data_IF_081227036330
#
_entry.id   IF_081227036330
#
_cell.length_a   1.000
_cell.length_b   1.000
_cell.length_c   1.000
_cell.angle_alpha   90.00
_cell.angle_beta   90.00
_cell.angle_gamma   90.00
#
_symmetry.space_group_name_H-M   'P 1'
#
loop_
_entity.id
_entity.type
_entity.pdbx_description
1 polymer ?
#
# COMPACT_ATOMS: atom_id res chain seq x y z
N UNK A 1 -11.97 -4.62 -13.22
CA UNK A 1 -10.94 -5.28 -13.37
C UNK A 1 -11.33 -6.29 -11.55
N UNK A 2 -10.87 -7.67 -11.51
CA UNK A 2 -10.61 -8.02 -10.01
C UNK A 2 -9.36 -8.39 -10.21
N UNK A 3 -8.39 -8.35 -9.00
CA UNK A 3 -7.34 -9.25 -9.14
C UNK A 3 -7.31 -10.01 -7.57
N UNK A 4 -7.03 -11.23 -7.59
CA UNK A 4 -6.91 -12.46 -6.16
C UNK A 4 -5.03 -12.55 -6.15
N UNK A 5 -5.00 -12.00 -5.14
CA UNK A 5 -3.86 -12.52 -4.77
C UNK A 5 -3.56 -13.65 -3.08
N UNK A 6 -3.52 -14.90 -3.13
CA UNK A 6 -3.43 -15.54 -1.86
C UNK A 6 -5.20 -15.34 -1.98
N UNK A 7 -5.37 -14.81 -0.31
CA UNK A 7 -6.57 -14.48 0.50
C UNK A 7 -7.01 -12.85 0.63
N UNK A 8 -6.04 -12.61 -0.55
CA UNK A 8 -6.30 -10.89 -1.19
C UNK A 8 -7.22 -10.76 -1.89
N UNK A 9 -8.35 -9.99 -1.74
CA UNK A 9 -9.41 -10.41 -3.05
C UNK A 9 -9.35 -8.43 -3.14
N UNK A 10 -8.80 -7.72 -4.36
CA UNK A 10 -9.18 -6.80 -4.99
C UNK A 10 -9.96 -6.64 -6.37
N UNK A 11 -10.62 -5.65 -6.25
CA UNK A 11 -12.04 -5.31 -7.00
C UNK A 11 -12.52 -3.69 -7.60
N UNK A 12 -11.82 -3.69 -8.85
CA UNK A 12 -12.07 -2.14 -9.55
C UNK A 12 -13.72 -2.32 -9.55
N UNK A 13 -14.61 -1.46 -9.41
CA UNK A 13 -16.20 -1.22 -9.57
C UNK A 13 -15.89 0.29 -10.70
N UNK A 14 -16.85 -0.29 -11.51
CA UNK A 14 -17.49 0.98 -12.53
C UNK A 14 -18.37 1.91 -11.65
N UNK A 15 -19.48 1.17 -10.69
CA UNK A 15 -20.82 1.37 -10.13
C UNK A 15 -20.74 0.66 -8.91
N UNK A 16 -21.54 1.33 -7.87
CA UNK A 16 -21.88 0.86 -6.45
C UNK A 16 -23.01 -0.77 -7.09
N UNK A 17 -23.88 -0.62 -7.77
CA UNK A 17 -24.58 -1.15 -8.35
C UNK A 17 -23.98 -2.77 -8.64
N UNK A 18 -22.92 -2.45 -9.27
CA UNK A 18 -22.23 -3.86 -9.39
C UNK A 18 -21.85 -4.40 -8.01
N UNK A 19 -21.89 -4.01 -7.57
CA UNK A 19 -22.11 -5.11 -6.19
C UNK A 19 -22.97 -6.18 -5.76
N UNK A 20 -24.39 -6.00 -6.38
CA UNK A 20 -25.58 -6.57 -6.49
C UNK A 20 -25.07 -8.30 -7.02
N UNK A 21 -24.32 -8.30 -8.46
CA UNK A 21 -23.69 -9.29 -9.20
C UNK A 21 -22.55 -9.96 -8.48
N UNK A 22 -21.96 -9.33 -7.48
CA UNK A 22 -20.81 -10.05 -6.78
C UNK A 22 -20.76 -10.64 -5.62
N UNK A 23 -21.86 -10.05 -5.27
CA UNK A 23 -22.33 -10.42 -3.62
C UNK A 23 -22.49 -12.53 -3.75
N UNK A 24 -23.50 -12.74 -4.75
CA UNK A 24 -23.97 -13.96 -4.25
C UNK A 24 -22.42 -15.01 -5.13
N UNK A 25 -21.69 -14.76 -5.86
CA UNK A 25 -20.56 -15.24 -6.32
C UNK A 25 -19.61 -15.18 -4.49
N UNK A 26 -19.85 -14.68 -3.84
CA UNK A 26 -18.96 -14.66 -2.53
C UNK A 26 -19.82 -15.45 -1.72
N UNK A 27 -21.14 -15.69 -1.82
CA UNK A 27 -21.96 -16.60 -0.87
C UNK A 27 -22.03 -17.95 -1.46
N UNK A 28 -21.37 -17.75 -2.78
CA UNK A 28 -21.76 -19.38 -3.33
C UNK A 28 -19.92 -20.13 -3.41
N UNK A 29 -19.04 -19.14 -3.08
CA UNK A 29 -17.16 -19.17 -2.73
C UNK A 29 -18.01 -19.73 -0.92
N UNK A 30 -18.67 -19.09 -0.42
CA UNK A 30 -18.79 -19.48 0.78
C UNK A 30 -19.42 -20.64 1.15
N UNK A 31 -20.04 -21.31 0.46
CA UNK A 31 -20.89 -22.57 0.55
C UNK A 31 -20.09 -23.98 0.19
N UNK A 32 -19.42 -23.32 -1.09
CA UNK A 32 -18.30 -24.29 -1.75
C UNK A 32 -16.86 -24.93 -1.12
N UNK A 33 -16.53 -23.19 -0.88
CA UNK A 33 -14.96 -23.59 -0.60
C UNK A 33 -14.81 -23.02 1.28
N UNK A 34 -15.86 -22.82 1.78
CA UNK A 34 -15.74 -22.49 3.25
C UNK A 34 -14.91 -20.84 3.31
N UNK A 35 -14.85 -20.55 1.86
CA UNK A 35 -14.22 -18.85 2.04
C UNK A 35 -14.73 -18.08 1.99
N UNK A 36 -15.53 -17.70 3.91
CA UNK A 36 -16.41 -16.43 4.53
C UNK A 36 -15.36 -15.11 4.14
N UNK A 37 -16.39 -14.35 3.36
CA UNK A 37 -15.59 -12.43 3.36
C UNK A 37 -16.11 -12.33 4.48
N UNK A 38 -15.17 -11.69 5.41
CA UNK A 38 -15.49 -10.47 6.44
C UNK A 38 -15.62 -9.11 6.62
N UNK A 39 -16.97 -9.00 6.23
CA UNK A 39 -17.40 -7.66 5.86
C UNK A 39 -16.37 -6.38 6.53
N UNK A 40 -16.41 -6.26 7.65
CA UNK A 40 -15.62 -5.63 8.48
C UNK A 40 -14.14 -5.59 8.44
N UNK A 41 -13.13 -6.26 7.88
CA UNK A 41 -12.42 -5.98 7.29
C UNK A 41 -12.34 -5.70 5.49
N UNK A 42 -13.27 -5.83 5.09
CA UNK A 42 -13.45 -5.29 3.66
C UNK A 42 -13.65 -3.74 3.15
N UNK A 43 -12.54 -2.96 2.76
CA UNK A 43 -13.19 -1.73 2.29
C UNK A 43 -13.25 -1.21 0.83
N UNK A 44 -14.35 -0.85 0.99
CA UNK A 44 -14.71 0.30 -0.23
C UNK A 44 -14.47 1.76 -0.28
N UNK A 45 -12.94 1.88 -1.68
CA UNK A 45 -12.70 3.17 -1.19
C UNK A 45 -13.04 3.86 -2.25
N UNK A 46 -14.15 4.77 -2.36
CA UNK A 46 -14.15 5.72 -3.08
C UNK A 46 -12.69 6.76 -3.47
N UNK A 47 -13.21 6.47 -5.03
CA UNK A 47 -11.91 6.86 -5.57
C UNK A 47 -12.40 8.59 -6.01
N UNK A 48 -13.41 9.13 -6.75
CA UNK A 48 -13.96 9.76 -7.82
C UNK A 48 -14.64 10.78 -7.01
N UNK A 49 -14.80 10.68 -5.90
CA UNK A 49 -15.98 12.10 -5.08
C UNK A 49 -15.23 11.82 -3.74
N UNK A 50 -14.66 13.69 -3.36
CA UNK A 50 -15.10 13.19 -1.33
C UNK A 50 -16.00 12.84 -0.49
N UNK A 51 -15.26 11.97 0.44
CA UNK A 51 -16.50 11.47 1.54
C UNK A 51 -16.48 12.74 2.39
N UNK A 52 -17.95 12.90 2.55
CA UNK A 52 -18.73 13.90 3.32
C UNK A 52 -19.80 12.66 4.11
N UNK A 53 -20.12 12.96 5.20
CA UNK A 53 -20.69 12.50 6.13
C UNK A 53 -21.81 11.89 5.26
N UNK A 54 -22.97 12.97 4.13
CA UNK A 54 -24.07 12.49 3.56
C UNK A 54 -23.63 11.35 2.51
N UNK A 55 -22.36 11.26 1.74
CA UNK A 55 -22.32 10.96 0.79
C UNK A 55 -22.67 8.98 1.86
N UNK A 56 -21.39 9.18 2.56
CA UNK A 56 -20.52 7.78 3.47
C UNK A 56 -22.25 7.29 3.90
N UNK A 57 -23.56 8.17 4.55
CA UNK A 57 -24.14 7.67 5.09
C UNK A 57 -25.42 7.03 3.55
N UNK A 58 -25.09 7.70 2.38
CA UNK A 58 -25.96 7.14 1.27
C UNK A 58 -25.84 6.31 0.79
N UNK A 59 -24.67 5.41 1.10
CA UNK A 59 -23.36 4.52 0.64
C UNK A 59 -23.99 3.43 1.41
N UNK A 60 -24.44 3.65 2.72
CA UNK A 60 -24.71 2.57 3.58
C UNK A 60 -26.04 2.08 3.52
N UNK A 61 -27.09 3.21 3.38
CA UNK A 61 -27.94 2.93 3.06
C UNK A 61 -28.65 2.02 2.19
N UNK A 62 -27.77 2.38 0.45
CA UNK A 62 -28.00 1.63 -0.11
C UNK A 62 -27.35 0.46 -0.22
N UNK A 63 -25.93 -0.27 0.56
CA UNK A 63 -25.68 -1.57 1.00
C UNK A 63 -26.98 -1.62 1.53
N UNK A 64 -27.42 -1.41 2.94
CA UNK A 64 -28.05 -2.24 3.33
C UNK A 64 -29.80 -2.79 2.94
N UNK A 65 -29.68 -1.59 1.78
CA UNK A 65 -31.41 -2.01 0.99
C UNK A 65 -31.08 -2.93 -0.05
N UNK A 66 -29.77 -2.83 -0.24
CA UNK A 66 -29.11 -3.70 -1.56
C UNK A 66 -28.61 -5.15 -1.67
N UNK A 67 -27.52 -4.90 -0.83
CA UNK A 67 -26.25 -5.80 -0.35
C UNK A 67 -25.95 -5.86 1.14
N UNK A 68 -27.05 -6.55 2.18
CA UNK A 68 -26.98 -6.37 3.34
C UNK A 68 -25.69 -6.89 3.96
N UNK A 69 -25.52 -8.05 3.41
CA UNK A 69 -24.22 -8.57 3.77
C UNK A 69 -23.09 -7.50 4.10
N UNK A 70 -22.84 -6.53 3.13
CA UNK A 70 -22.03 -5.73 3.21
C UNK A 70 -22.16 -4.18 3.77
N UNK A 71 -23.17 -4.47 4.37
CA UNK A 71 -23.91 -2.92 5.31
C UNK A 71 -22.35 -2.74 6.32
N UNK A 72 -22.02 -3.59 6.89
CA UNK A 72 -20.72 -3.38 7.75
C UNK A 72 -19.31 -2.77 7.06
N UNK A 73 -19.68 -3.14 5.75
CA UNK A 73 -17.75 -2.54 5.00
C UNK A 73 -17.96 -1.53 5.56
N UNK A 74 -16.15 -1.17 5.80
CA UNK A 74 -15.46 -0.02 6.13
C UNK A 74 -15.35 0.91 4.57
N UNK A 75 -16.20 2.36 4.38
CA UNK A 75 -16.05 2.92 3.64
C UNK A 75 -14.79 4.49 3.95
N UNK A 76 -13.88 4.48 2.59
CA UNK A 76 -12.60 5.46 2.76
C UNK A 76 -12.39 5.59 1.69
N UNK A 77 -11.22 7.26 1.91
CA UNK A 77 -10.98 7.42 0.95
C UNK A 77 -9.51 6.74 0.40
N UNK A 78 -8.78 6.34 0.92
CA UNK A 78 -7.57 5.23 0.76
C UNK A 78 -8.19 4.13 1.66
N UNK A 79 -7.46 2.80 0.64
CA UNK A 79 -7.25 1.42 1.68
C UNK A 79 -5.49 0.74 1.45
N UNK A 80 -5.44 0.11 2.29
CA UNK A 80 -4.33 -0.67 2.29
C UNK A 80 -4.57 -2.25 1.35
N UNK A 81 -3.86 -2.31 0.42
CA UNK A 81 -4.02 -3.67 -0.50
C UNK A 81 -2.40 -3.78 -1.09
N UNK A 82 -2.42 -5.56 -0.67
CA UNK A 82 -1.25 -6.11 -0.84
C UNK A 82 0.20 -4.87 -0.49
N UNK A 83 0.36 -4.32 0.42
CA UNK A 83 1.68 -3.79 1.11
C UNK A 83 1.64 -2.13 0.42
N UNK A 84 0.46 -1.42 -0.41
CA UNK A 84 0.03 -0.55 -0.75
C UNK A 84 -1.07 0.32 -0.52
N UNK A 85 -0.72 1.76 -0.54
CA UNK A 85 -1.73 2.37 -0.55
C UNK A 85 -3.06 2.71 -2.02
N UNK A 86 -4.36 2.12 -2.19
CA UNK A 86 -5.41 2.62 -3.26
C UNK A 86 -6.26 3.91 -2.94
N UNK A 87 -6.26 4.62 -3.61
CA UNK A 87 -6.97 5.87 -3.42
C UNK A 87 -6.62 6.88 -3.47
N UNK A 88 -7.12 8.06 -2.73
CA UNK A 88 -6.63 9.71 -2.75
C UNK A 88 -5.17 9.44 -1.66
N UNK A 89 -4.40 9.82 -1.80
CA UNK A 89 -3.04 10.14 -1.24
C UNK A 89 -1.91 8.88 -1.56
N UNK A 90 -2.65 8.35 -2.21
CA UNK A 90 -2.15 6.63 -2.26
C UNK A 90 -0.50 7.09 -2.32
N UNK A 91 0.10 7.19 -3.49
CA UNK A 91 1.51 7.90 -3.29
C UNK A 91 2.47 8.00 -1.67
N UNK A 92 1.97 9.00 -1.18
CA UNK A 92 2.73 9.57 0.08
C UNK A 92 2.31 8.46 1.30
N UNK A 93 1.13 8.27 1.16
CA UNK A 93 0.70 6.85 2.46
C UNK A 93 1.55 5.35 2.19
N UNK A 94 1.56 4.98 0.46
CA UNK A 94 2.66 3.88 0.21
C UNK A 94 3.78 3.94 0.50
N UNK A 95 4.54 5.01 0.44
CA UNK A 95 5.93 5.48 0.82
C UNK A 95 6.27 5.57 2.03
N UNK A 96 5.41 6.52 2.90
CA UNK A 96 5.77 6.50 4.63
C UNK A 96 6.16 5.68 5.32
N UNK A 97 5.26 4.22 5.25
CA UNK A 97 6.46 3.20 6.21
C UNK A 97 7.50 2.74 5.41
N UNK A 98 7.79 2.57 3.80
CA UNK A 98 9.05 2.41 3.27
C UNK A 98 10.17 2.88 3.50
N UNK A 99 10.05 4.82 3.38
CA UNK A 99 11.16 5.54 3.74
C UNK A 99 11.79 5.48 4.81
N UNK A 100 10.65 5.54 5.97
CA UNK A 100 11.35 5.12 7.53
C UNK A 100 12.32 3.93 7.40
N UNK A 101 11.56 2.83 6.70
CA UNK A 101 12.61 1.36 6.56
C UNK A 101 13.48 1.57 6.45
N UNK A 102 13.63 2.60 4.81
CA UNK A 102 14.92 2.56 4.18
C UNK A 102 16.02 3.49 4.99
N UNK A 103 15.40 4.48 5.61
CA UNK A 103 16.37 5.30 6.41
C UNK A 103 16.55 4.62 7.76
N UNK A 104 15.96 3.77 8.25
CA UNK A 104 16.63 3.09 9.61
C UNK A 104 17.48 1.74 8.68
N UNK A 105 17.22 1.03 7.73
CA UNK A 105 18.61 0.64 7.60
C UNK A 105 19.72 0.72 6.66
N UNK A 106 19.45 2.34 6.41
CA UNK A 106 21.10 3.36 5.44
C UNK A 106 21.90 3.22 6.73
N UNK A 107 20.56 3.93 8.28
CA UNK A 107 21.98 3.93 9.42
C UNK A 107 23.05 2.34 9.74
N UNK A 108 21.79 1.78 10.04
CA UNK A 108 22.44 -0.45 10.50
C UNK A 108 23.91 0.00 9.60
N UNK A 109 23.43 -0.25 7.93
CA UNK A 109 24.65 -0.41 7.59
C UNK A 109 25.71 0.34 7.58
N UNK A 110 25.44 1.68 7.82
CA UNK A 110 26.47 3.09 8.01
C UNK A 110 27.31 2.59 9.58
N UNK A 111 26.50 2.48 10.85
CA UNK A 111 26.88 1.92 11.72
C UNK A 111 27.99 0.90 11.85
N UNK A 112 27.02 -0.14 11.12
CA UNK A 112 27.86 -1.78 11.10
C UNK A 112 29.91 -1.82 10.95
N UNK A 113 30.01 -0.48 10.48
CA UNK A 113 31.90 -0.52 10.53
C UNK A 113 32.24 -1.59 9.47
N UNK A 114 31.35 -2.43 8.67
CA UNK A 114 31.86 -3.07 7.82
C UNK A 114 32.73 -2.43 6.72
N UNK A 115 33.94 -3.44 5.83
CA UNK A 115 34.87 -3.28 5.22
C UNK A 115 33.97 -2.74 3.48
N UNK A 116 34.32 -1.73 2.62
CA UNK A 116 33.12 -1.15 2.01
C UNK A 116 32.61 -2.21 0.94
N UNK A 117 33.52 -3.22 0.28
CA UNK A 117 32.70 -3.98 -0.46
C UNK A 117 31.80 -4.98 0.42
N UNK A 118 31.81 -5.25 1.98
CA UNK A 118 30.83 -6.08 2.41
C UNK A 118 29.67 -4.93 2.63
N UNK A 119 29.85 -3.65 3.22
CA UNK A 119 28.56 -2.27 3.30
C UNK A 119 28.07 -2.70 2.05
N UNK A 120 28.47 -2.33 0.81
CA UNK A 120 27.86 -2.23 -0.44
C UNK A 120 26.73 -3.66 -1.09
N UNK A 121 27.39 -4.73 -0.85
CA UNK A 121 26.96 -5.77 -0.40
C UNK A 121 24.97 -5.85 0.21
N UNK A 122 25.64 -5.14 1.68
CA UNK A 122 24.71 -5.03 2.61
C UNK A 122 23.35 -4.27 2.19
N UNK A 123 24.15 -2.77 1.92
CA UNK A 123 22.97 -1.94 1.00
C UNK A 123 22.14 -2.32 -0.35
N UNK A 124 22.77 -3.08 -1.03
CA UNK A 124 22.37 -3.52 -1.93
C UNK A 124 21.20 -4.45 -1.85
N UNK A 125 21.49 -5.66 -1.05
CA UNK A 125 20.74 -6.89 -0.35
C UNK A 125 19.46 -6.62 0.38
N UNK A 126 19.43 -5.26 1.26
CA UNK A 126 18.91 -4.71 2.49
C UNK A 126 18.41 -3.41 2.23
N UNK A 127 19.21 -2.41 1.36
CA UNK A 127 18.00 -1.36 1.63
C UNK A 127 17.28 -0.90 0.52
N UNK A 128 18.29 -1.09 -0.79
CA UNK A 128 17.60 -0.98 -2.04
C UNK A 128 16.07 -1.71 -2.23
N UNK A 129 15.85 -3.36 -2.01
CA UNK A 129 14.48 -3.84 -2.15
C UNK A 129 13.47 -2.90 -1.41
N UNK A 130 14.05 -2.54 -0.17
CA UNK A 130 13.10 -1.85 0.15
C UNK A 130 11.97 -0.56 -0.38
N UNK A 131 12.37 0.13 -1.39
CA UNK A 131 11.80 1.28 -2.04
C UNK A 131 11.44 0.70 -3.14
N UNK A 132 12.04 -0.45 -3.91
CA UNK A 132 11.96 -0.99 -5.14
C UNK A 132 10.45 -1.70 -5.37
N UNK A 133 9.93 -2.26 -4.55
CA UNK A 133 8.65 -2.81 -4.54
C UNK A 133 7.46 -1.78 -4.70
N UNK A 134 7.33 -0.77 -4.09
CA UNK A 134 6.58 0.49 -4.05
C UNK A 134 6.70 1.39 -5.36
N UNK A 135 8.27 1.44 -5.74
CA UNK A 135 8.01 2.41 -6.77
C UNK A 135 7.60 1.71 -8.03
N UNK A 136 7.07 0.11 -8.02
CA UNK A 136 7.00 -0.36 -9.33
C UNK A 136 5.61 0.24 -9.52
N UNK A 137 4.69 1.05 -8.72
CA UNK A 137 3.24 1.36 -8.39
C UNK A 137 2.98 2.47 -8.74
N UNK A 138 3.91 3.38 -7.80
CA UNK A 138 3.96 4.56 -7.52
C UNK A 138 4.76 5.43 -7.59
N UNK A 139 4.74 6.95 -8.38
CA UNK A 139 5.96 7.29 -8.12
C UNK A 139 6.30 8.26 -6.71
N UNK A 140 7.55 8.04 -6.26
CA UNK A 140 7.71 8.98 -5.05
C UNK A 140 7.32 10.37 -5.39
N UNK A 141 6.74 10.86 -3.98
CA UNK A 141 6.50 12.35 -3.39
C UNK A 141 7.60 12.67 -4.01
N UNK A 142 7.32 14.38 -3.97
CA UNK A 142 8.58 15.16 -4.32
C UNK A 142 9.45 15.42 -3.00
N UNK A 143 8.53 15.55 -2.21
CA UNK A 143 9.33 15.57 -0.35
C UNK A 143 10.28 14.34 -0.29
N UNK A 144 10.28 13.47 -0.46
CA UNK A 144 10.89 12.41 -0.46
C UNK A 144 12.36 12.41 -0.84
N UNK A 145 13.18 12.25 0.68
CA UNK A 145 14.26 12.61 0.79
C UNK A 145 15.26 12.05 0.60
N UNK A 146 15.10 10.55 -0.35
CA UNK A 146 15.84 9.21 0.18
C UNK A 146 17.24 9.60 -0.91
N UNK A 147 17.22 10.35 -1.69
CA UNK A 147 18.44 10.39 -2.40
C UNK A 147 19.49 11.32 -1.25
N UNK A 148 19.48 12.71 -0.72
CA UNK A 148 20.17 13.12 0.52
C UNK A 148 20.94 11.88 1.45
N UNK A 149 20.07 10.77 1.61
CA UNK A 149 20.08 9.93 2.64
C UNK A 149 21.09 9.26 2.45
N UNK A 150 20.59 8.52 0.77
CA UNK A 150 21.25 7.16 0.08
C UNK A 150 22.78 8.03 -0.05
N UNK A 151 23.04 9.44 -0.59
CA UNK A 151 24.60 9.97 -0.85
C UNK A 151 25.00 9.96 0.04
N UNK A 152 24.51 10.67 1.51
CA UNK A 152 25.39 10.30 2.78
C UNK A 152 25.79 9.06 3.35
N UNK A 153 25.05 8.07 2.80
CA UNK A 153 25.29 6.90 3.13
C UNK A 153 26.27 6.46 2.50
N UNK A 154 26.37 6.52 1.63
CA UNK A 154 27.44 5.92 0.10
C UNK A 154 29.14 6.33 0.54
N UNK A 155 29.01 7.85 0.54
CA UNK A 155 30.22 8.75 1.26
C UNK A 155 30.75 8.02 2.92
N UNK A 156 29.79 8.34 3.08
CA UNK A 156 30.40 7.27 4.71
C UNK A 156 30.91 5.68 4.33
N UNK A 157 29.85 5.15 3.32
CA UNK A 157 30.65 3.48 2.92
C UNK A 157 32.12 3.75 2.60
N UNK A 158 31.91 4.42 1.45
CA UNK A 158 33.33 4.77 0.39
C UNK A 158 34.17 5.43 1.43
N UNK A 159 33.98 5.89 2.74
CA UNK A 159 35.33 7.07 3.11
C UNK A 159 35.87 7.91 2.17
N UNK A 160 34.60 8.26 0.93
CA UNK A 160 35.00 9.53 0.22
C UNK A 160 35.05 10.58 1.59
N UNK A 161 35.89 11.97 0.84
CA UNK A 161 35.84 13.39 1.34
C UNK A 161 34.61 13.51 0.89
N UNK A 162 33.48 14.70 1.46
CA UNK A 162 32.37 15.16 0.60
C UNK A 162 32.22 16.16 -0.34
N UNK A 163 33.39 16.14 -1.26
CA UNK A 163 33.48 16.92 -2.12
C UNK A 163 33.54 16.32 -3.69
N UNK A 164 33.35 14.90 -3.79
CA UNK A 164 33.48 14.21 -4.54
C UNK A 164 32.80 13.89 -5.52
N UNK A 165 31.16 14.30 -5.55
CA UNK A 165 30.33 14.56 -6.53
C UNK A 165 29.39 15.64 -6.81
#
# INVERSE_FOLDING_TARGET
MTRICADDFGSALKSLKSLKYRAPIFDLAARCAGLHLKPTKCVLIVTILRLTPWLIQSIRNWLAANVPQFSNIVIAESGKFLGWHLGNQSATLSFAAPIKKFVNRVHEVCLGKAPAAVAVIRYNQRVVPVLSYVSQFAVPPGSCQVHPIAHRCLHSILRMPPHVF
#
